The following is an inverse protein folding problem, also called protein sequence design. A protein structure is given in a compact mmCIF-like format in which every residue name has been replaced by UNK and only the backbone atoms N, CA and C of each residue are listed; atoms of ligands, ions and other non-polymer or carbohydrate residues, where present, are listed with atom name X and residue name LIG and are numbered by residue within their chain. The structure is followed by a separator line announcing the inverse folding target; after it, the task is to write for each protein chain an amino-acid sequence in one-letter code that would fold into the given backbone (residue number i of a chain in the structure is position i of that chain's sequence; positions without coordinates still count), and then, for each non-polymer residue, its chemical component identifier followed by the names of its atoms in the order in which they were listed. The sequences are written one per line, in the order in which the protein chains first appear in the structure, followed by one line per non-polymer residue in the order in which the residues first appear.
data_IF_773026218664
#
_entry.id   IF_773026218664
#
_cell.length_a   1.000
_cell.length_b   1.000
_cell.length_c   1.000
_cell.angle_alpha   90.00
_cell.angle_beta   90.00
_cell.angle_gamma   90.00
#
_symmetry.space_group_name_H-M   'P 1'
#
loop_
_entity.id
_entity.type
_entity.pdbx_description
1 polymer ?
#
# COMPACT_ATOMS: atom_id res chain seq x y z
N UNK A 1 17.71 2.89 5.28
CA UNK A 1 16.50 2.05 5.36
C UNK A 1 16.36 1.24 4.33
N UNK A 2 16.04 1.77 3.58
CA UNK A 2 15.91 1.17 2.06
C UNK A 2 16.65 0.51 1.27
N UNK A 3 18.06 0.67 1.25
CA UNK A 3 19.22 0.09 0.76
C UNK A 3 20.05 0.91 -0.36
N UNK A 4 18.76 2.02 -0.72
CA UNK A 4 19.27 2.52 -1.73
C UNK A 4 20.55 3.75 -1.22
N UNK A 5 21.03 4.11 -2.78
CA UNK A 5 22.16 5.10 -2.42
C UNK A 5 21.47 6.03 -2.70
N UNK A 6 21.86 7.68 -1.84
CA UNK A 6 21.58 9.11 -2.35
C UNK A 6 22.86 9.63 -3.31
N UNK A 7 22.45 9.16 -4.50
CA UNK A 7 23.69 9.56 -5.47
C UNK A 7 24.00 11.50 -6.07
N UNK A 8 22.65 12.13 -5.28
CA UNK A 8 22.08 13.59 -5.54
C UNK A 8 21.06 13.89 -5.59
N UNK A 9 21.30 15.35 -5.99
CA UNK A 9 19.68 16.55 -5.51
C UNK A 9 20.51 18.09 -5.63
N UNK A 10 19.49 18.49 -5.22
CA UNK A 10 19.35 20.21 -5.79
C UNK A 10 18.55 20.91 -5.00
N UNK A 11 19.05 22.10 -4.71
CA UNK A 11 18.00 22.73 -3.59
C UNK A 11 17.85 24.25 -4.85
N UNK A 12 17.10 24.53 -5.42
CA UNK A 12 16.39 25.82 -5.94
C UNK A 12 15.54 26.76 -5.44
N UNK A 13 15.74 27.80 -5.48
CA UNK A 13 14.67 28.94 -5.20
C UNK A 13 14.01 28.97 -6.15
N UNK A 14 12.62 29.16 -6.10
CA UNK A 14 11.84 29.44 -7.30
C UNK A 14 10.79 30.85 -7.01
N UNK A 15 11.57 31.87 -6.96
CA UNK A 15 10.79 33.36 -6.05
C UNK A 15 9.51 33.62 -6.83
N UNK A 16 8.69 33.97 -6.37
CA UNK A 16 7.27 33.99 -6.90
C UNK A 16 6.28 32.67 -7.51
N UNK A 17 6.74 31.65 -7.35
CA UNK A 17 5.79 30.53 -7.20
C UNK A 17 5.94 29.96 -6.01
N UNK A 18 6.80 29.50 -5.25
CA UNK A 18 6.54 29.35 -3.40
C UNK A 18 6.42 30.76 -2.40
N UNK A 19 5.60 31.01 -1.55
CA UNK A 19 5.68 31.77 -0.60
C UNK A 19 6.52 31.93 0.39
N UNK A 20 7.47 32.82 0.66
CA UNK A 20 8.19 32.63 2.34
C UNK A 20 7.49 31.93 3.27
N UNK A 21 8.52 30.57 3.50
CA UNK A 21 8.55 29.56 3.96
C UNK A 21 7.80 28.16 3.50
N UNK A 22 7.41 28.17 3.01
CA UNK A 22 6.75 27.17 2.05
C UNK A 22 7.41 26.43 0.89
N UNK A 23 7.86 25.20 1.19
CA UNK A 23 8.93 24.54 0.16
C UNK A 23 7.89 22.85 -0.11
N UNK A 24 8.72 22.57 -1.62
CA UNK A 24 8.70 21.23 -1.38
C UNK A 24 9.70 20.27 -1.84
N UNK A 25 9.52 18.83 -1.28
CA UNK A 25 10.66 18.17 -1.55
C UNK A 25 10.33 17.13 -2.67
N UNK A 26 10.89 16.64 -4.07
CA UNK A 26 10.50 15.92 -4.59
C UNK A 26 11.61 15.01 -4.94
N UNK A 27 11.28 13.57 -5.14
CA UNK A 27 12.74 12.42 -5.36
C UNK A 27 11.79 11.37 -6.53
N UNK A 28 13.11 11.28 -7.14
CA UNK A 28 12.61 9.82 -7.88
C UNK A 28 14.11 9.12 -7.71
N UNK A 29 13.57 7.30 -7.85
CA UNK A 29 13.98 6.60 -7.68
C UNK A 29 14.96 5.59 -9.30
N UNK A 30 15.98 5.60 -9.57
CA UNK A 30 16.82 4.90 -10.33
C UNK A 30 16.88 3.71 -10.33
N UNK A 31 16.67 2.29 -10.81
CA UNK A 31 16.55 0.94 -10.39
C UNK A 31 16.96 0.10 -11.39
N UNK A 32 17.25 -0.87 -11.84
CA UNK A 32 17.27 -2.00 -12.84
C UNK A 32 16.86 -3.15 -12.39
N UNK A 33 16.88 -3.89 -13.34
CA UNK A 33 16.55 -5.55 -13.01
C UNK A 33 16.64 -6.26 -14.01
N UNK A 34 16.87 -7.68 -14.64
CA UNK A 34 17.01 -8.25 -15.29
C UNK A 34 15.82 -8.62 -16.02
N UNK A 35 15.77 -8.25 -17.19
CA UNK A 35 14.75 -8.44 -17.94
C UNK A 35 13.55 -9.76 -17.39
N UNK A 36 14.03 -11.36 -17.55
CA UNK A 36 13.93 -12.28 -16.92
C UNK A 36 13.15 -13.02 -15.81
N UNK A 37 13.95 -11.16 -14.73
CA UNK A 37 13.27 -11.33 -13.99
C UNK A 37 12.27 -10.00 -13.10
N UNK A 38 11.89 -9.43 -14.46
CA UNK A 38 10.06 -8.69 -14.35
C UNK A 38 9.56 -9.47 -13.82
N UNK A 39 8.63 -8.61 -12.89
CA UNK A 39 7.62 -9.26 -11.96
C UNK A 39 6.37 -9.03 -12.90
N UNK A 40 5.72 -8.93 -13.66
CA UNK A 40 4.71 -8.50 -14.56
C UNK A 40 3.09 -8.95 -14.70
N UNK A 41 3.07 -9.55 -13.73
CA UNK A 41 1.67 -10.57 -13.24
C UNK A 41 1.24 -11.45 -14.49
N UNK A 42 2.19 -12.08 -15.52
CA UNK A 42 1.64 -13.01 -16.29
C UNK A 42 1.38 -14.52 -15.94
N UNK A 43 1.71 -14.59 -14.79
CA UNK A 43 2.32 -16.25 -14.17
C UNK A 43 0.90 -16.25 -12.99
N UNK A 44 -0.14 -14.97 -12.66
CA UNK A 44 -1.49 -14.79 -11.82
C UNK A 44 -2.61 -15.39 -12.90
N UNK A 45 -2.92 -16.51 -12.07
CA UNK A 45 -4.13 -17.16 -12.03
C UNK A 45 -4.76 -17.09 -10.89
N UNK A 46 -6.55 -17.99 -11.57
CA UNK A 46 -7.74 -17.78 -10.49
C UNK A 46 -6.92 -19.05 -9.68
N UNK A 47 -7.33 -18.91 -8.05
CA UNK A 47 -6.63 -19.36 -7.25
C UNK A 47 -5.79 -19.00 -6.37
N UNK A 48 -4.94 -17.92 -6.97
CA UNK A 48 -3.63 -17.42 -6.45
C UNK A 48 -4.12 -16.77 -5.58
N UNK A 49 -3.21 -16.82 -4.02
CA UNK A 49 -3.69 -16.00 -2.92
C UNK A 49 -3.25 -14.59 -2.42
N UNK A 50 -4.25 -13.67 -2.52
CA UNK A 50 -3.51 -12.33 -1.88
C UNK A 50 -3.13 -11.93 -0.48
N UNK A 51 -1.62 -11.71 -0.22
CA UNK A 51 -1.16 -11.86 0.90
C UNK A 51 -0.86 -9.53 0.59
N UNK A 52 -1.89 -9.16 1.91
CA UNK A 52 -1.64 -7.96 2.30
C UNK A 52 -1.12 -7.85 3.46
N UNK A 53 0.28 -7.11 3.13
CA UNK A 53 0.77 -6.13 4.43
C UNK A 53 1.03 -5.12 5.19
N UNK A 54 1.04 -5.11 6.60
CA UNK A 54 0.21 -3.59 6.92
C UNK A 54 0.97 -2.46 6.66
N UNK A 55 0.39 -1.35 6.71
CA UNK A 55 0.82 -0.63 6.43
C UNK A 55 1.09 0.06 8.10
N UNK A 56 1.91 1.42 8.19
CA UNK A 56 1.91 2.30 9.22
C UNK A 56 1.52 2.86 9.53
N UNK A 57 0.19 3.21 8.68
CA UNK A 57 -1.12 4.41 9.05
C UNK A 57 -1.61 4.47 7.60
N UNK A 58 -2.44 5.78 7.29
CA UNK A 58 -2.76 6.35 6.24
C UNK A 58 -1.66 6.70 5.01
N UNK A 59 -0.16 6.55 5.30
CA UNK A 59 1.12 6.68 4.55
C UNK A 59 0.87 8.11 4.23
N UNK A 60 0.92 8.57 2.49
CA UNK A 60 0.82 9.89 2.20
C UNK A 60 -0.35 10.12 0.97
N UNK A 61 -1.20 9.18 1.20
CA UNK A 61 -2.25 9.33 0.07
C UNK A 61 -3.37 10.22 1.13
N UNK A 62 -4.75 10.37 0.40
CA UNK A 62 -5.97 10.59 0.56
C UNK A 62 -6.10 12.40 1.81
N UNK A 63 -5.12 12.75 2.15
CA UNK A 63 -4.97 14.09 2.55
C UNK A 63 -5.59 15.19 2.21
N UNK A 64 -6.44 14.96 1.32
CA UNK A 64 -7.32 15.86 0.79
C UNK A 64 -8.60 15.70 1.86
N UNK A 65 -9.01 14.33 1.81
CA UNK A 65 -10.07 14.07 2.75
C UNK A 65 -9.75 14.43 4.19
N UNK A 66 -8.17 14.37 4.19
CA UNK A 66 -7.92 13.92 5.96
C UNK A 66 -7.69 15.67 6.96
N UNK A 67 -7.36 16.36 5.64
CA UNK A 67 -7.89 17.92 6.15
C UNK A 67 -9.08 18.91 6.11
N UNK A 68 -9.95 17.82 5.66
CA UNK A 68 -11.79 18.15 5.36
C UNK A 68 -12.02 17.93 6.99
N UNK A 69 -11.44 16.47 7.19
CA UNK A 69 -12.38 15.72 8.69
C UNK A 69 -11.43 16.11 10.09
N UNK A 70 -10.27 16.15 9.86
CA UNK A 70 -9.10 16.79 10.96
C UNK A 70 -9.01 18.45 10.34
N UNK A 71 -9.76 19.26 11.17
CA UNK A 71 -9.66 20.43 11.16
C UNK A 71 -9.20 21.27 12.31
N UNK A 72 -9.66 20.48 13.57
CA UNK A 72 -8.04 20.37 14.25
C UNK A 72 -7.22 19.29 14.26
N UNK A 73 -5.51 19.81 14.21
CA UNK A 73 -4.71 18.63 13.92
C UNK A 73 -4.41 18.31 15.91
N UNK A 74 -4.46 19.01 16.80
CA UNK A 74 -4.44 18.81 18.28
C UNK A 74 -5.98 17.91 19.05
N UNK A 75 -6.32 17.47 18.36
CA UNK A 75 -7.67 17.09 19.16
C UNK A 75 -7.11 15.46 19.48
N UNK A 76 -7.74 14.70 20.82
CA UNK A 76 -7.09 13.79 21.07
C UNK A 76 -7.31 12.60 20.20
N UNK A 77 -6.34 11.62 20.28
CA UNK A 77 -7.00 10.31 19.37
C UNK A 77 -5.94 9.01 19.67
N UNK A 78 -6.44 8.70 20.45
CA UNK A 78 -6.00 7.24 21.52
C UNK A 78 -4.66 7.49 22.46
N UNK A 79 -4.95 8.81 22.86
CA UNK A 79 -4.05 9.31 23.85
C UNK A 79 -2.97 10.07 23.53
N UNK A 80 -3.26 10.52 22.41
CA UNK A 80 -2.09 11.34 21.94
C UNK A 80 -2.51 12.07 20.71
N UNK A 81 -2.00 13.56 20.37
CA UNK A 81 -2.94 14.57 19.52
C UNK A 81 -2.73 13.75 17.87
N UNK A 82 -3.70 13.69 17.17
CA UNK A 82 -4.12 12.85 16.13
C UNK A 82 -3.26 13.50 14.98
N UNK A 83 -2.48 14.63 14.51
CA UNK A 83 -1.28 14.65 13.85
C UNK A 83 -0.39 13.79 14.06
N UNK A 84 0.12 13.41 15.17
CA UNK A 84 1.30 12.69 14.89
C UNK A 84 0.94 10.73 14.62
N UNK A 85 -0.77 10.59 14.36
CA UNK A 85 -0.76 9.49 13.66
C UNK A 85 -0.64 9.74 12.34
N UNK A 86 -1.46 10.94 11.66
CA UNK A 86 -1.57 11.42 10.08
C UNK A 86 -0.30 11.69 9.79
N UNK A 87 0.73 11.81 10.32
CA UNK A 87 2.11 12.10 9.71
C UNK A 87 3.10 10.79 9.71
N UNK A 88 2.77 9.84 10.36
CA UNK A 88 3.62 8.57 10.51
C UNK A 88 3.82 8.37 9.30
N UNK A 89 5.67 8.29 9.08
CA UNK A 89 5.93 7.64 7.39
C UNK A 89 5.51 6.50 6.82
N UNK A 90 5.12 6.71 5.12
CA UNK A 90 5.00 5.48 4.77
C UNK A 90 5.87 4.56 5.41
N UNK A 91 5.46 3.29 5.60
CA UNK A 91 6.02 2.31 5.45
C UNK A 91 7.68 1.54 4.41
N UNK A 92 8.67 0.88 4.91
CA UNK A 92 9.45 0.80 3.79
C UNK A 92 9.47 -0.71 3.69
N UNK A 93 9.10 -1.58 2.54
CA UNK A 93 8.65 -2.74 2.00
C UNK A 93 9.80 -2.99 1.20
N UNK A 94 11.09 -2.30 0.85
CA UNK A 94 11.96 -2.60 -0.04
C UNK A 94 12.69 -4.13 0.60
N UNK A 95 12.96 -4.15 1.77
CA UNK A 95 13.94 -5.32 2.28
C UNK A 95 12.98 -6.69 2.46
N UNK A 96 12.25 -6.37 3.22
CA UNK A 96 10.83 -7.59 3.37
C UNK A 96 10.44 -7.91 2.02
N UNK A 97 10.62 -7.03 0.96
CA UNK A 97 9.51 -7.86 -0.39
C UNK A 97 11.17 -8.31 -1.25
N UNK A 98 12.04 -7.80 -1.39
CA UNK A 98 13.32 -8.23 -2.17
C UNK A 98 13.52 -9.24 -1.47
N UNK A 99 13.86 -9.84 0.30
CA UNK A 99 14.37 -11.24 0.78
C UNK A 99 13.16 -12.18 0.50
N UNK A 100 11.99 -11.85 -0.26
CA UNK A 100 10.37 -12.60 -0.49
C UNK A 100 11.16 -13.36 -2.40
N UNK A 101 11.54 -12.27 -2.90
CA UNK A 101 11.62 -12.43 -4.12
C UNK A 101 12.97 -13.23 -4.77
N UNK A 102 13.67 -12.33 -3.50
CA UNK A 102 15.11 -13.94 -4.01
C UNK A 102 14.52 -15.82 -3.51
N UNK A 103 13.64 -16.15 -2.63
CA UNK A 103 13.54 -17.08 -2.37
C UNK A 103 12.27 -17.72 -2.87
N UNK A 104 11.10 -16.76 -3.77
CA UNK A 104 9.97 -17.33 -4.24
C UNK A 104 9.54 -16.53 -5.16
N UNK A 105 8.56 -17.60 -6.30
CA UNK A 105 7.93 -16.70 -7.23
C UNK A 105 7.03 -15.87 -6.88
N UNK A 106 6.98 -14.35 -6.27
CA UNK A 106 5.93 -13.62 -6.20
C UNK A 106 5.06 -12.94 -7.52
N UNK A 107 4.47 -13.73 -8.20
CA UNK A 107 3.60 -13.29 -9.27
C UNK A 107 3.06 -11.84 -9.74
N UNK A 108 3.13 -11.41 -8.46
CA UNK A 108 2.53 -9.63 -8.61
C UNK A 108 2.70 -8.77 -7.33
N UNK A 109 2.75 -7.68 -7.35
CA UNK A 109 2.86 -7.16 -6.45
C UNK A 109 2.28 -5.64 -6.81
N UNK A 110 1.15 -4.95 -5.26
CA UNK A 110 0.46 -3.66 -6.02
C UNK A 110 1.13 -3.12 -4.54
N UNK A 111 1.51 -1.71 -4.74
CA UNK A 111 1.83 -1.01 -3.69
C UNK A 111 0.54 -0.13 -3.46
N UNK A 112 0.09 0.23 -2.15
CA UNK A 112 -1.39 0.64 -2.05
C UNK A 112 -1.45 1.98 -2.09
N UNK A 113 -1.73 3.07 -3.07
CA UNK A 113 -1.21 4.67 -3.00
C UNK A 113 -2.45 5.22 -3.32
N UNK A 114 -2.38 6.35 -3.36
CA UNK A 114 -3.61 6.96 -4.09
C UNK A 114 -4.26 6.00 -4.98
N UNK A 115 -6.03 6.29 -4.93
CA UNK A 115 -6.72 5.20 -5.86
C UNK A 115 -7.39 4.01 -4.80
N UNK A 116 -6.48 4.13 -3.40
CA UNK A 116 -6.73 2.50 -2.93
C UNK A 116 -6.74 1.34 -3.42
N UNK A 117 -7.04 0.30 -3.30
CA UNK A 117 -7.45 -1.02 -3.44
C UNK A 117 -7.71 -0.61 -5.13
N UNK A 118 -8.76 -0.54 -5.17
CA UNK A 118 -9.56 -0.77 -6.31
C UNK A 118 -9.29 0.03 -7.60
N UNK A 119 -8.07 0.95 -7.62
CA UNK A 119 -7.42 1.54 -8.81
C UNK A 119 -5.67 0.73 -8.52
N UNK A 120 -5.31 0.25 -7.53
CA UNK A 120 -4.13 -0.28 -7.49
C UNK A 120 -4.07 -1.50 -7.55
N UNK A 121 -4.32 -2.24 -7.25
CA UNK A 121 -4.74 -4.24 -7.00
C UNK A 121 -4.54 -4.65 -8.14
N UNK A 122 -5.54 -4.19 -9.26
CA UNK A 122 -5.52 -4.38 -10.65
C UNK A 122 -4.34 -4.61 -11.92
N UNK A 123 -3.87 -3.73 -11.59
CA UNK A 123 -2.22 -2.61 -11.90
C UNK A 123 -1.46 -4.25 -12.20
N UNK A 124 -1.65 -5.07 -10.96
CA UNK A 124 -0.68 -6.26 -11.08
C UNK A 124 -1.11 -7.24 -12.17
N UNK A 125 -2.41 -7.35 -12.45
CA UNK A 125 -3.21 -7.90 -13.41
C UNK A 125 -2.39 -7.62 -15.35
N UNK A 126 -1.88 -9.02 -15.69
CA UNK A 126 -1.47 -8.84 -16.98
C UNK A 126 -2.61 -9.09 -17.68
N UNK A 127 -3.66 -8.51 -18.34
CA UNK A 127 -4.82 -8.97 -19.02
C UNK A 127 -6.19 -8.41 -18.51
N UNK A 128 -7.17 -8.72 -18.62
CA UNK A 128 -8.23 -7.98 -18.57
C UNK A 128 -9.31 -9.37 -17.65
N UNK A 129 -8.57 -10.78 -17.24
CA UNK A 129 -9.82 -11.51 -17.10
C UNK A 129 -9.85 -12.02 -15.90
N UNK A 130 -8.74 -11.34 -14.94
CA UNK A 130 -8.72 -11.27 -13.66
C UNK A 130 -9.22 -10.85 -12.67
N UNK A 131 -10.19 -11.02 -11.43
CA UNK A 131 -10.36 -10.37 -10.11
C UNK A 131 -9.58 -10.45 -8.77
N UNK A 132 -9.68 -9.19 -8.43
CA UNK A 132 -9.35 -9.42 -7.03
C UNK A 132 -10.16 -10.04 -6.10
N UNK A 133 -10.45 -11.10 -5.61
CA UNK A 133 -11.56 -11.18 -4.73
C UNK A 133 -11.25 -10.43 -2.87
N UNK A 134 -11.21 -9.53 -2.57
CA UNK A 134 -10.50 -9.34 -1.12
C UNK A 134 -11.71 -9.07 0.09
N UNK A 135 -11.57 -9.60 0.92
CA UNK A 135 -12.34 -10.35 2.11
C UNK A 135 -12.04 -8.81 3.51
N UNK A 136 -13.16 -8.14 3.17
CA UNK A 136 -12.62 -6.41 4.12
C UNK A 136 -12.93 -6.83 5.57
N UNK A 137 -12.75 -8.45 6.20
CA UNK A 137 -13.07 -8.59 7.97
C UNK A 137 -11.37 -9.56 7.73
N UNK A 138 -11.02 -9.32 6.59
CA UNK A 138 -9.77 -10.62 6.73
C UNK A 138 -8.66 -10.32 7.48
N UNK A 139 -8.53 -8.88 8.12
CA UNK A 139 -7.41 -8.34 8.78
C UNK A 139 -8.21 -7.01 9.63
N UNK A 140 -7.67 -6.58 10.91
CA UNK A 140 -8.10 -5.47 11.47
C UNK A 140 -7.59 -4.20 10.96
N UNK A 141 -9.11 -3.38 10.94
CA UNK A 141 -8.97 -2.31 10.13
C UNK A 141 -8.21 -1.46 11.44
N UNK A 142 -7.44 -0.71 10.98
CA UNK A 142 -6.57 0.75 12.18
C UNK A 142 -7.41 1.38 12.72
N UNK A 143 -7.30 1.74 13.82
CA UNK A 143 -8.59 2.96 14.59
C UNK A 143 -8.30 4.13 13.84
N UNK A 144 -7.32 4.60 13.15
CA UNK A 144 -7.66 5.91 12.34
C UNK A 144 -8.47 5.65 11.20
N UNK A 145 -8.52 4.37 10.53
CA UNK A 145 -9.77 4.53 9.51
C UNK A 145 -11.15 4.58 10.05
N UNK A 146 -11.00 3.66 11.01
CA UNK A 146 -12.40 3.81 12.00
C UNK A 146 -12.81 4.47 12.46
N UNK A 147 -12.25 5.56 12.78
CA UNK A 147 -12.20 7.39 13.47
C UNK A 147 -12.11 8.10 11.83
N UNK A 148 -12.08 7.55 10.84
CA UNK A 148 -12.74 8.30 9.87
C UNK A 148 -14.08 7.92 9.38
N UNK A 149 -14.81 6.43 9.37
CA UNK A 149 -15.92 6.17 9.38
C UNK A 149 -16.91 6.92 10.43
N UNK A 150 -16.49 6.93 11.40
CA UNK A 150 -17.02 7.25 12.19
C UNK A 150 -17.37 9.21 12.54
N UNK A 151 -16.51 9.82 11.85
CA UNK A 151 -16.78 10.93 11.24
C UNK A 151 -17.65 11.29 10.46
N UNK A 152 -18.20 10.33 9.63
CA UNK A 152 -19.47 9.83 8.49
C UNK A 152 -18.64 9.73 6.95
N UNK A 153 -17.36 9.34 6.97
CA UNK A 153 -17.21 9.00 5.60
C UNK A 153 -17.43 7.25 5.35
N UNK A 154 -17.92 7.60 3.92
CA UNK A 154 -18.74 5.99 3.60
C UNK A 154 -17.16 4.93 3.28
N UNK A 155 -17.52 3.70 4.22
CA UNK A 155 -16.08 2.87 4.32
C UNK A 155 -16.10 2.30 2.89
N UNK A 156 -16.68 2.01 2.26
CA UNK A 156 -16.67 1.39 0.55
C UNK A 156 -15.52 2.55 -0.31
N UNK A 157 -16.44 3.59 0.17
CA UNK A 157 -15.59 4.70 -0.76
C UNK A 157 -14.02 4.97 -0.61
N UNK A 158 -13.47 4.40 1.30
CA UNK A 158 -12.57 4.74 1.29
C UNK A 158 -11.19 3.68 1.02
N UNK A 159 -12.03 2.57 0.08
CA UNK A 159 -10.95 1.55 -0.70
C UNK A 159 -10.67 2.04 -1.92
N UNK A 160 -11.20 3.15 -2.35
CA UNK A 160 -11.26 4.03 -3.40
C UNK A 160 -9.87 5.45 -2.89
N UNK A 161 -9.49 5.54 -1.83
CA UNK A 161 -9.13 6.66 -1.59
C UNK A 161 -7.80 5.59 -0.68
N UNK A 162 -8.15 5.11 0.36
CA UNK A 162 -6.96 4.82 1.21
C UNK A 162 -6.61 3.59 1.16
N UNK A 163 -5.37 2.84 1.25
CA UNK A 163 -4.97 1.79 1.81
C UNK A 163 -5.61 0.90 2.73
N UNK A 164 -6.32 1.18 4.02
CA UNK A 164 -7.32 0.98 4.58
C UNK A 164 -6.29 0.19 5.58
N UNK A 165 -5.03 0.24 6.12
CA UNK A 165 -4.37 -0.71 7.27
C UNK A 165 -3.14 -1.75 5.92
N UNK A 166 -3.82 -1.52 4.75
CA UNK A 166 -2.68 -2.38 3.86
C UNK A 166 -1.76 -1.89 2.79
N UNK A 167 -0.74 -1.31 2.85
CA UNK A 167 0.41 -1.14 2.08
C UNK A 167 0.90 -1.36 1.12
N UNK A 168 1.14 -2.80 1.19
CA UNK A 168 1.40 -3.45 -0.32
C UNK A 168 0.62 -5.16 -0.50
N UNK A 169 0.03 -5.17 -1.65
CA UNK A 169 -0.93 -6.43 -2.00
C UNK A 169 0.23 -7.20 -2.50
N UNK A 170 0.04 -8.61 -2.32
CA UNK A 170 1.08 -9.99 -2.76
C UNK A 170 0.20 -11.06 -3.83
N UNK A 171 0.61 -11.21 -5.01
CA UNK A 171 0.08 -12.40 -5.63
C UNK A 171 0.74 -13.44 -5.46
N UNK A 172 0.50 -14.65 -4.81
CA UNK A 172 1.36 -15.77 -4.52
C UNK A 172 0.83 -16.75 -4.83
N UNK A 173 1.47 -18.36 -5.25
CA UNK A 173 1.04 -19.40 -5.43
C UNK A 173 -0.04 -19.87 -4.05
N UNK A 174 -1.14 -20.47 -4.10
CA UNK A 174 -1.57 -21.03 -2.91
C UNK A 174 -0.56 -21.66 -2.25
N UNK A 175 0.01 -22.53 -2.43
CA UNK A 175 0.93 -23.52 -2.24
C UNK A 175 2.43 -22.61 -1.19
N UNK A 176 2.58 -21.75 -1.73
CA UNK A 176 3.36 -20.85 -1.17
C UNK A 176 3.29 -19.62 0.32
N UNK A 177 1.64 -19.90 0.12
CA UNK A 177 1.21 -18.77 1.47
C UNK A 177 1.80 -18.78 2.47
N UNK A 178 2.07 -20.09 3.51
CA UNK A 178 2.47 -20.49 4.66
C UNK A 178 3.96 -19.92 4.65
N UNK A 179 4.95 -20.19 3.80
CA UNK A 179 6.06 -19.88 3.41
C UNK A 179 6.27 -18.40 3.57
N UNK A 180 5.36 -17.79 2.62
CA UNK A 180 5.45 -16.26 2.34
C UNK A 180 5.16 -15.28 3.70
N UNK A 181 4.41 -15.82 4.31
CA UNK A 181 3.66 -15.25 5.39
C UNK A 181 4.85 -15.70 6.60
N UNK A 182 5.67 -17.03 6.76
CA UNK A 182 6.53 -16.91 7.81
C UNK A 182 7.50 -16.19 7.37
N UNK A 183 7.83 -15.57 6.13
CA UNK A 183 9.09 -15.13 5.65
C UNK A 183 8.88 -13.35 6.00
N UNK A 184 8.00 -12.81 5.60
CA UNK A 184 7.08 -11.71 6.30
C UNK A 184 7.84 -11.44 7.75
N UNK A 185 6.94 -12.59 8.41
CA UNK A 185 6.57 -12.18 9.42
C UNK A 185 8.25 -12.23 10.29
N UNK A 186 9.01 -13.12 10.41
CA UNK A 186 10.67 -13.07 10.41
C UNK A 186 11.50 -11.75 9.95
N UNK A 187 10.80 -10.87 9.25
CA UNK A 187 11.24 -9.94 8.88
C UNK A 187 10.55 -8.79 9.79
N UNK A 188 9.89 -9.03 10.56
CA UNK A 188 8.92 -8.18 11.95
C UNK A 188 7.95 -7.54 10.82
N UNK A 189 7.65 -7.91 9.63
CA UNK A 189 5.91 -7.49 8.91
C UNK A 189 4.84 -8.33 9.32
N UNK A 190 4.12 -7.62 10.07
CA UNK A 190 2.30 -8.15 9.74
C UNK A 190 1.39 -7.95 8.24
N UNK A 191 1.26 -9.36 8.59
CA UNK A 191 0.76 -10.10 7.14
C UNK A 191 -0.78 -10.86 7.23
N UNK A 192 -1.55 -10.45 6.89
CA UNK A 192 -2.97 -11.44 6.35
C UNK A 192 -2.51 -12.32 4.90
N UNK A 193 -3.52 -13.21 4.94
CA UNK A 193 -4.62 -14.00 3.71
C UNK A 193 -5.92 -13.23 3.61
N UNK A 194 -5.69 -11.88 2.46
CA UNK A 194 -6.48 -11.25 2.69
C UNK A 194 -7.61 -11.68 1.32
N UNK A 195 -7.59 -12.78 0.90
CA UNK A 195 -8.47 -13.30 -0.39
C UNK A 195 -7.90 -13.66 -1.37
N UNK A 196 -8.56 -13.94 -2.62
CA UNK A 196 -7.84 -14.80 -3.69
C UNK A 196 -7.91 -14.10 -5.29
N UNK A 197 -7.08 -14.67 -5.92
CA UNK A 197 -7.64 -13.86 -7.53
C UNK A 197 -8.73 -15.21 -8.45
N UNK A 198 -9.52 -14.51 -9.02
CA UNK A 198 -11.11 -15.35 -9.35
C UNK A 198 -10.67 -15.10 -10.96
N UNK A 199 -11.49 -15.83 -11.49
CA UNK A 199 -12.04 -14.78 -13.04
C UNK A 199 -12.56 -14.17 -12.86
N UNK A 200 -12.71 -13.39 -14.08
CA UNK A 200 -13.93 -12.29 -13.75
C UNK A 200 -12.76 -11.16 -14.65
N UNK A 201 -14.01 -10.08 -14.48
CA UNK A 201 -13.63 -8.73 -15.25
C UNK A 201 -12.47 -8.23 -14.45
N UNK A 202 -11.60 -7.41 -15.00
CA UNK A 202 -10.60 -7.13 -14.65
C UNK A 202 -10.82 -5.92 -13.09
N UNK A 203 -10.67 -6.02 -12.11
CA UNK A 203 -11.38 -5.12 -11.02
C UNK A 203 -10.79 -5.90 -9.53
N UNK A 204 -10.96 -5.40 -9.01
CA UNK A 204 -11.51 -5.68 -7.17
C UNK A 204 -12.94 -5.86 -6.71
N UNK A 205 -13.04 -7.12 -6.30
CA UNK A 205 -14.48 -7.23 -5.87
C UNK A 205 -14.17 -6.89 -4.09
N UNK A 206 -14.97 -6.01 -3.49
CA UNK A 206 -14.94 -6.03 -1.60
C UNK A 206 -15.72 -7.28 -1.35
N UNK A 207 -15.03 -8.15 -0.65
CA UNK A 207 -16.71 -8.68 -0.09
C UNK A 207 -16.49 -8.82 1.22
#
# INVERSE_FOLDING_TARGET
ESGCALIGGETAEMPGFYKEGEYDIAGFAVGIVDKDKIINGKDIKPGDKLIGIASSGVHSNGFSLVRKLYTDLYEEFNGEEVWKTLITPTKLYVKPVLSLIEKFNIKGMSHITGGGFIENVPRMFNGSELTAEIRKDSYPLPAIFEDMINKGVNRDHMYNTFNMGLGMVLAVDKDDVNKTMETLSKAGETCYVIGEVVAGEKGVDLV
#
